data_IF_583403333719
#
_entry.id   IF_583403333719
#
_cell.length_a   1.000
_cell.length_b   1.000
_cell.length_c   1.000
_cell.angle_alpha   90.00
_cell.angle_beta   90.00
_cell.angle_gamma   90.00
#
_symmetry.space_group_name_H-M   'P 1'
#
loop_
_entity.id
_entity.type
_entity.pdbx_description
1 polymer ?
#
# COMPACT_ATOMS: atom_id res chain seq x y z
N UNK A 1 -6.89 13.11 21.97
CA UNK A 1 -7.58 14.53 20.96
C UNK A 1 -8.63 13.66 19.68
N UNK A 2 -9.77 13.82 19.64
CA UNK A 2 -10.05 13.62 18.27
C UNK A 2 -10.42 14.08 17.42
N UNK A 3 -9.54 13.74 16.26
CA UNK A 3 -9.00 14.39 15.09
C UNK A 3 -10.46 14.75 14.36
N UNK A 4 -11.12 15.69 14.06
CA UNK A 4 -12.56 16.07 13.01
C UNK A 4 -11.78 15.78 11.54
N UNK A 5 -12.61 14.75 11.29
CA UNK A 5 -12.53 14.30 9.97
C UNK A 5 -13.83 14.65 9.58
N UNK A 6 -14.21 15.80 8.60
CA UNK A 6 -15.29 15.87 8.00
C UNK A 6 -15.54 15.23 6.62
N UNK A 7 -16.49 14.70 6.60
CA UNK A 7 -16.78 13.95 5.60
C UNK A 7 -18.30 14.38 4.68
N UNK A 8 -18.39 14.42 3.15
CA UNK A 8 -18.87 15.15 2.38
C UNK A 8 -19.14 14.13 1.33
N UNK A 9 -20.32 14.28 0.47
CA UNK A 9 -20.56 13.21 -0.41
C UNK A 9 -21.09 13.85 -1.27
N UNK A 10 -21.09 13.91 -2.53
CA UNK A 10 -20.47 14.34 -3.47
C UNK A 10 -20.83 13.56 -4.76
N UNK A 11 -22.38 13.03 -5.98
CA UNK A 11 -21.96 12.23 -6.99
C UNK A 11 -21.71 11.07 -6.88
N UNK A 12 -22.01 10.50 -5.51
CA UNK A 12 -21.87 8.90 -5.06
C UNK A 12 -20.62 8.57 -4.73
N UNK A 13 -19.43 9.97 -4.74
CA UNK A 13 -18.33 9.57 -4.56
C UNK A 13 -18.29 9.86 -2.97
N UNK A 14 -17.62 9.83 -1.75
CA UNK A 14 -17.13 10.18 -0.71
C UNK A 14 -16.19 10.42 -0.21
N UNK A 15 -15.89 11.88 0.02
CA UNK A 15 -14.93 12.81 0.15
C UNK A 15 -14.55 12.86 1.63
N UNK A 16 -13.29 12.22 1.92
CA UNK A 16 -12.89 12.71 3.47
C UNK A 16 -11.76 13.50 3.43
N UNK A 17 -12.11 14.56 4.58
CA UNK A 17 -11.38 15.66 5.05
C UNK A 17 -9.93 14.95 6.13
N UNK A 18 -9.05 14.86 5.98
CA UNK A 18 -7.88 14.92 6.97
C UNK A 18 -7.36 16.24 7.42
N UNK A 19 -6.71 16.77 8.81
CA UNK A 19 -6.35 17.68 9.00
C UNK A 19 -4.83 18.61 8.79
N UNK A 20 -4.23 17.44 7.47
CA UNK A 20 -3.08 17.46 7.46
C UNK A 20 -3.02 17.62 5.91
N UNK A 21 -3.74 18.55 5.58
CA UNK A 21 -4.12 18.96 3.67
C UNK A 21 -4.31 17.60 2.86
N UNK A 22 -4.83 16.67 3.41
CA UNK A 22 -5.18 15.86 2.58
C UNK A 22 -6.42 14.97 1.94
N UNK A 23 -7.16 15.01 0.71
CA UNK A 23 -8.35 15.16 0.49
C UNK A 23 -8.09 13.29 -0.01
N UNK A 24 -9.15 12.62 0.56
CA UNK A 24 -9.55 11.03 -0.23
C UNK A 24 -10.73 11.04 -0.50
N UNK A 25 -10.51 10.29 -2.10
CA UNK A 25 -11.43 10.37 -2.88
C UNK A 25 -11.73 8.50 -2.79
N UNK A 26 -13.20 8.48 -2.12
CA UNK A 26 -13.70 6.56 -2.10
C UNK A 26 -14.63 6.72 -3.61
N UNK A 27 -14.66 5.29 -3.93
CA UNK A 27 -15.32 5.00 -4.52
C UNK A 27 -16.61 4.73 -3.92
N UNK A 28 -17.77 3.99 -4.93
CA UNK A 28 -18.85 3.57 -4.38
C UNK A 28 -18.92 2.41 -3.66
N UNK A 29 -17.94 1.46 -3.60
CA UNK A 29 -17.50 0.10 -2.50
C UNK A 29 -16.80 0.91 -1.19
N UNK A 30 -16.40 2.19 -1.44
CA UNK A 30 -15.49 2.72 -0.27
C UNK A 30 -13.91 2.06 -0.17
N UNK A 31 -14.17 1.83 -1.83
CA UNK A 31 -12.59 2.21 -1.93
C UNK A 31 -11.31 3.62 -2.27
N UNK A 32 -10.28 3.69 -1.49
CA UNK A 32 -9.87 4.41 -1.85
C UNK A 32 -9.54 4.72 -3.52
N UNK A 33 -9.77 6.10 -4.10
CA UNK A 33 -9.36 5.70 -5.32
C UNK A 33 -8.25 6.63 -5.71
N UNK A 34 -7.78 8.01 -5.22
CA UNK A 34 -7.03 9.11 -5.27
C UNK A 34 -6.80 9.29 -4.07
N UNK A 35 -5.18 9.86 -4.06
CA UNK A 35 -4.99 10.83 -2.55
C UNK A 35 -4.47 12.20 -3.45
N UNK A 36 -5.11 13.20 -2.94
CA UNK A 36 -5.02 14.68 -3.62
C UNK A 36 -3.82 15.33 -2.03
N UNK A 37 -2.85 15.93 -2.56
CA UNK A 37 -2.66 16.83 -1.95
C UNK A 37 -2.57 18.16 -1.77
N UNK A 38 -2.58 19.23 -1.37
CA UNK A 38 -3.24 20.26 -1.64
C UNK A 38 -1.46 21.29 -1.16
N UNK A 39 -1.06 22.32 -2.16
CA UNK A 39 0.19 22.89 -2.05
C UNK A 39 0.24 24.52 -2.46
N UNK A 40 1.23 25.35 -2.01
CA UNK A 40 0.49 26.84 -2.21
C UNK A 40 0.97 26.76 -3.87
N UNK A 41 1.42 26.30 -4.40
CA UNK A 41 1.77 25.75 -6.22
C UNK A 41 0.42 25.14 -6.74
N UNK A 42 -0.71 24.36 -5.90
CA UNK A 42 -1.82 23.82 -6.44
C UNK A 42 -1.94 22.44 -6.16
N UNK A 43 -2.78 21.47 -6.74
CA UNK A 43 -2.98 20.11 -6.09
C UNK A 43 -2.31 19.15 -7.13
N UNK A 44 -1.83 18.11 -6.07
CA UNK A 44 -0.97 17.27 -6.12
C UNK A 44 -2.13 15.85 -6.10
N UNK A 45 -2.52 15.21 -7.36
CA UNK A 45 -3.19 13.87 -7.43
C UNK A 45 -2.45 12.25 -7.55
N UNK A 46 -2.65 11.81 -6.50
CA UNK A 46 -1.75 10.36 -6.73
C UNK A 46 -2.75 9.03 -6.57
N UNK A 47 -2.73 8.24 -7.85
CA UNK A 47 -3.53 7.31 -7.78
C UNK A 47 -3.49 6.37 -7.24
N UNK A 48 -4.08 5.22 -6.91
CA UNK A 48 -3.53 4.01 -5.84
C UNK A 48 -2.31 3.23 -6.47
N UNK A 49 -2.49 3.18 -8.17
CA UNK A 49 -0.98 2.57 -8.80
C UNK A 49 0.35 3.28 -8.73
N UNK A 50 0.37 4.39 -8.25
CA UNK A 50 1.58 5.29 -7.86
C UNK A 50 2.24 4.52 -6.48
N UNK A 51 0.84 4.85 -5.86
CA UNK A 51 1.32 4.03 -4.13
C UNK A 51 2.07 2.36 -4.44
N UNK A 52 0.78 1.63 -5.12
CA UNK A 52 1.09 0.42 -5.24
C UNK A 52 2.60 0.16 -6.00
N UNK A 53 2.97 0.78 -7.21
CA UNK A 53 4.21 0.54 -8.07
C UNK A 53 5.11 0.99 -6.86
N UNK A 54 4.92 2.00 -6.45
CA UNK A 54 6.53 2.36 -5.70
C UNK A 54 6.54 1.39 -4.34
N UNK A 55 5.40 0.98 -3.58
CA UNK A 55 5.70 0.26 -2.56
C UNK A 55 5.75 -1.32 -3.05
N UNK A 56 5.53 -2.05 -3.93
CA UNK A 56 5.98 -3.37 -4.74
C UNK A 56 7.59 -3.28 -4.93
N UNK A 57 8.57 -2.03 -5.82
CA UNK A 57 9.72 -1.82 -5.72
C UNK A 57 10.18 -1.73 -4.73
N UNK A 58 10.02 -0.93 -3.65
CA UNK A 58 10.67 -0.94 -2.42
C UNK A 58 10.65 -2.56 -1.83
N UNK A 59 9.44 -2.99 -2.15
CA UNK A 59 9.20 -4.71 -1.12
C UNK A 59 10.14 -5.31 -1.87
N UNK A 60 10.34 -5.53 -2.99
CA UNK A 60 10.62 -6.43 -3.70
C UNK A 60 12.18 -6.32 -4.30
N UNK A 61 12.95 -4.94 -3.27
CA UNK A 61 14.39 -4.62 -3.41
C UNK A 61 15.00 -5.14 -1.71
N UNK A 62 13.91 -5.53 -1.03
CA UNK A 62 14.45 -6.48 0.32
C UNK A 62 15.17 -7.80 0.06
N UNK A 63 16.44 -8.09 0.76
CA UNK A 63 16.75 -9.14 0.47
C UNK A 63 15.81 -10.70 1.37
N UNK A 64 15.51 -11.43 1.08
CA UNK A 64 14.56 -12.39 0.78
C UNK A 64 12.92 -12.28 0.16
N UNK A 65 12.83 -11.16 -0.06
CA UNK A 65 11.17 -11.65 -0.91
C UNK A 65 11.99 -11.98 -2.30
N UNK A 66 11.05 -12.75 -3.06
CA UNK A 66 11.11 -13.29 -4.32
C UNK A 66 10.26 -12.34 -5.06
N UNK A 67 8.94 -11.82 -4.53
CA UNK A 67 8.58 -11.06 -5.04
C UNK A 67 7.11 -10.88 -4.48
N UNK A 68 6.18 -10.20 -5.15
CA UNK A 68 4.70 -9.61 -5.03
C UNK A 68 3.73 -10.82 -5.12
N UNK A 69 2.55 -11.55 -4.32
CA UNK A 69 1.75 -11.70 -4.44
C UNK A 69 0.56 -11.60 -4.18
N UNK A 70 -0.65 -12.31 -5.31
CA UNK A 70 -2.11 -11.54 -5.17
C UNK A 70 -2.30 -12.29 -3.87
N UNK A 71 -3.45 -11.29 -3.41
CA UNK A 71 -4.48 -11.92 -2.33
C UNK A 71 -5.21 -12.57 -2.55
N UNK A 72 -5.33 -13.33 -3.74
CA UNK A 72 -6.54 -13.83 -4.09
C UNK A 72 -5.95 -15.40 -4.42
N UNK A 73 -6.34 -16.78 -3.72
CA UNK A 73 -5.67 -17.82 -4.13
C UNK A 73 -6.19 -18.32 -5.63
N UNK A 74 -5.06 -18.87 -6.53
CA UNK A 74 -5.41 -19.25 -7.65
C UNK A 74 -6.31 -20.64 -7.70
N UNK A 75 -7.10 -20.91 -8.28
CA UNK A 75 -8.22 -22.22 -8.44
C UNK A 75 -7.59 -23.34 -7.86
N UNK A 76 -6.04 -23.41 -8.36
CA UNK A 76 -4.83 -24.48 -7.93
C UNK A 76 -4.66 -24.48 -6.49
N UNK A 77 -5.08 -23.46 -6.11
CA UNK A 77 -4.64 -23.49 -4.11
C UNK A 77 -2.83 -22.49 -4.34
N UNK A 78 -2.70 -22.14 -5.31
CA UNK A 78 -1.27 -21.07 -5.34
C UNK A 78 -1.58 -19.99 -5.34
N UNK A 79 -0.59 -19.13 -4.57
CA UNK A 79 -0.61 -17.70 -4.76
C UNK A 79 -0.03 -17.25 -6.26
N UNK A 80 -0.34 -16.36 -6.84
CA UNK A 80 0.51 -15.80 -8.28
C UNK A 80 1.50 -14.98 -7.94
N UNK A 81 2.27 -14.85 -8.67
CA UNK A 81 3.77 -14.14 -8.51
C UNK A 81 3.74 -13.27 -9.11
N UNK A 82 3.61 -11.93 -8.77
CA UNK A 82 2.97 -10.44 -9.61
C UNK A 82 4.27 -10.06 -10.25
N UNK A 83 4.16 -9.86 -11.85
CA UNK A 83 5.29 -9.08 -12.29
C UNK A 83 4.98 -7.92 -11.83
N UNK A 84 5.84 -6.48 -12.08
CA UNK A 84 5.95 -5.26 -12.25
C UNK A 84 4.63 -4.51 -12.42
N UNK A 85 4.51 -5.01 -13.62
CA UNK A 85 2.71 -4.19 -14.34
C UNK A 85 1.45 -4.82 -13.57
N UNK A 86 1.95 -5.34 -11.99
CA UNK A 86 0.84 -5.95 -11.54
C UNK A 86 0.71 -5.73 -10.12
N UNK A 87 1.81 -4.76 -9.63
CA UNK A 87 1.37 -4.60 -7.88
C UNK A 87 0.21 -4.36 -7.37
N UNK A 88 -0.35 -3.82 -7.94
CA UNK A 88 -1.45 -3.23 -7.16
C UNK A 88 -2.53 -4.73 -7.05
N UNK A 89 -2.25 -5.48 -7.44
CA UNK A 89 -3.14 -6.99 -6.85
C UNK A 89 -2.80 -7.27 -5.45
N UNK A 90 -1.65 -6.96 -5.59
CA UNK A 90 -1.02 -7.21 -4.09
C UNK A 90 -0.68 -6.97 -2.93
N UNK A 91 -1.18 -5.47 -3.15
CA UNK A 91 -1.52 -4.00 -2.29
C UNK A 91 -2.84 -3.89 -2.25
N UNK A 92 -3.27 -3.73 -0.55
CA UNK A 92 -4.44 -2.94 -0.66
C UNK A 92 -3.72 -1.58 0.33
N UNK A 93 -4.71 -0.96 0.09
CA UNK A 93 -4.45 0.87 0.65
C UNK A 93 -5.47 1.06 1.49
N UNK A 94 -5.83 1.21 2.80
CA UNK A 94 -7.42 1.52 3.23
C UNK A 94 -6.49 2.86 4.23
N UNK A 95 -7.82 3.59 4.51
CA UNK A 95 -8.03 4.75 5.29
C UNK A 95 -7.56 4.38 6.96
N UNK A 96 -6.60 5.03 7.58
CA UNK A 96 -6.36 4.97 9.03
C UNK A 96 -7.18 6.14 9.92
N UNK A 97 -6.33 6.21 10.86
CA UNK A 97 -6.73 7.40 11.85
C UNK A 97 -5.39 8.52 11.79
N UNK A 98 -4.65 8.61 10.84
CA UNK A 98 -3.63 9.54 11.66
C UNK A 98 -2.82 9.16 10.00
N UNK A 99 -2.99 8.32 9.36
CA UNK A 99 -2.35 8.20 7.62
C UNK A 99 -2.75 7.01 6.69
N UNK A 100 -2.09 6.74 6.17
CA UNK A 100 -2.56 5.70 5.50
C UNK A 100 -2.22 4.11 5.86
N UNK A 101 -3.09 2.63 5.74
CA UNK A 101 -3.06 1.83 6.33
C UNK A 101 -2.35 0.93 5.03
N UNK A 102 -1.11 0.67 4.88
CA UNK A 102 -0.91 -0.85 3.70
C UNK A 102 -1.10 -2.58 3.90
N UNK A 103 -1.23 -3.19 3.34
CA UNK A 103 -1.40 -4.37 3.50
C UNK A 103 -0.30 -4.93 2.01
N UNK A 104 0.37 -5.63 2.23
CA UNK A 104 1.22 -5.78 1.34
C UNK A 104 1.29 -7.36 1.65
N UNK A 105 1.30 -8.09 0.40
CA UNK A 105 1.25 -9.50 0.36
C UNK A 105 2.35 -9.57 -0.61
N UNK A 106 3.48 -10.86 -0.07
CA UNK A 106 5.32 -11.37 -0.52
C UNK A 106 4.92 -12.60 -0.36
N UNK A 107 5.83 -13.06 -1.74
CA UNK A 107 6.54 -14.18 -1.68
C UNK A 107 8.11 -14.45 -1.07
N UNK A 108 8.52 -14.87 0.02
CA UNK A 108 9.42 -14.96 0.80
C UNK A 108 10.65 -16.25 0.10
N UNK A 109 11.85 -16.62 -0.07
CA UNK A 109 12.74 -17.33 -0.54
C UNK A 109 13.04 -18.31 0.95
N UNK A 110 12.87 -19.54 0.58
CA UNK A 110 13.15 -20.42 1.77
C UNK A 110 14.57 -20.55 2.38
N UNK A 111 14.51 -20.62 3.63
CA UNK A 111 15.82 -20.27 4.53
C UNK A 111 16.24 -19.48 4.66
N UNK A 112 15.15 -17.94 4.59
CA UNK A 112 15.66 -16.78 4.87
C UNK A 112 15.00 -16.86 6.31
N UNK A 113 15.63 -16.23 7.67
CA UNK A 113 14.78 -15.87 8.84
C UNK A 113 13.50 -14.59 8.24
N UNK A 114 12.00 -14.95 8.57
CA UNK A 114 10.83 -14.70 7.89
C UNK A 114 10.45 -13.30 8.82
N UNK A 115 10.75 -12.99 10.11
CA UNK A 115 11.03 -12.12 11.01
C UNK A 115 11.12 -11.40 10.33
N UNK A 116 12.91 -10.98 10.02
CA UNK A 116 13.57 -10.32 9.85
C UNK A 116 12.82 -9.37 8.51
N UNK A 117 13.08 -10.03 7.54
CA UNK A 117 12.39 -10.13 6.11
C UNK A 117 11.25 -9.07 6.49
N UNK A 118 10.40 -9.62 6.89
CA UNK A 118 9.03 -8.57 7.11
C UNK A 118 9.48 -7.22 7.72
N UNK A 119 10.26 -7.48 9.09
CA UNK A 119 10.81 -6.07 9.30
C UNK A 119 11.48 -5.19 8.53
N UNK A 120 11.94 -5.67 7.84
CA UNK A 120 12.88 -5.02 6.27
C UNK A 120 12.54 -4.02 5.74
N UNK A 121 11.06 -5.33 5.33
CA UNK A 121 10.00 -4.18 4.04
C UNK A 121 9.36 -3.60 4.96
N UNK A 122 8.58 -3.51 6.16
CA UNK A 122 8.08 -2.64 6.54
C UNK A 122 8.55 -0.91 6.34
N UNK A 123 10.23 -1.49 6.84
CA UNK A 123 10.63 -0.01 7.54
C UNK A 123 11.24 0.33 6.36
N UNK A 124 11.44 -0.02 4.92
CA UNK A 124 11.96 -0.03 3.55
C UNK A 124 10.36 0.91 3.06
N UNK A 125 9.55 0.28 3.09
CA UNK A 125 8.01 0.47 2.30
C UNK A 125 7.96 2.11 3.08
N UNK A 126 7.81 2.12 4.19
CA UNK A 126 7.16 3.24 5.18
C UNK A 126 8.24 4.52 4.52
N UNK A 127 9.45 4.25 4.97
CA UNK A 127 10.67 5.32 4.26
C UNK A 127 10.72 5.68 3.14
N UNK A 128 10.07 4.91 2.05
CA UNK A 128 10.01 5.15 0.39
C UNK A 128 9.13 5.84 0.04
N UNK A 129 7.87 5.81 0.78
CA UNK A 129 6.77 5.92 0.33
C UNK A 129 6.39 8.01 1.11
N UNK A 130 7.16 7.68 2.28
CA UNK A 130 7.10 9.21 3.17
C UNK A 130 7.69 9.72 2.41
N UNK A 131 9.22 9.61 1.96
CA UNK A 131 10.21 10.15 1.28
C UNK A 131 9.61 10.62 0.11
N UNK A 132 9.29 9.63 -0.67
CA UNK A 132 9.02 9.92 -2.17
C UNK A 132 7.63 10.79 -2.47
N UNK A 133 6.66 10.30 -1.51
CA UNK A 133 5.10 11.21 -1.83
C UNK A 133 5.05 12.06 -0.61
N UNK A 134 5.56 12.08 0.43
CA UNK A 134 5.28 13.11 1.51
C UNK A 134 3.46 12.99 1.70
N UNK A 135 3.76 11.56 2.36
CA UNK A 135 2.33 11.04 2.86
C UNK A 135 2.85 10.13 4.13
N UNK A 136 1.57 9.98 4.89
CA UNK A 136 1.79 9.72 6.38
C UNK A 136 1.29 8.19 6.40
N UNK A 137 2.49 7.62 6.67
CA UNK A 137 1.52 6.18 6.71
C UNK A 137 1.92 5.49 7.94
N UNK A 138 0.60 5.15 8.39
CA UNK A 138 -0.13 5.04 9.86
C UNK A 138 0.75 3.36 9.85
N UNK A 139 0.05 2.45 9.16
CA UNK A 139 1.15 1.03 9.22
C UNK A 139 1.10 0.47 8.15
N UNK A 140 2.19 -0.87 7.82
CA UNK A 140 2.73 -1.47 7.10
C UNK A 140 2.62 -2.97 7.66
N UNK A 141 1.43 -3.42 7.03
CA UNK A 141 1.21 -4.89 7.54
C UNK A 141 1.73 -5.64 5.96
N UNK A 142 2.26 -7.02 6.58
CA UNK A 142 3.10 -7.32 5.80
C UNK A 142 2.53 -9.24 5.72
N UNK A 143 1.96 -9.91 4.91
CA UNK A 143 1.38 -11.02 4.39
C UNK A 143 2.41 -11.90 3.36
N UNK A 144 3.07 -13.00 4.20
CA UNK A 144 3.86 -14.23 3.84
C UNK A 144 3.06 -14.96 3.09
N UNK A 145 2.28 -15.19 2.05
CA UNK A 145 1.26 -16.11 1.39
C UNK A 145 2.41 -17.13 1.00
N UNK A 146 3.43 -17.34 0.66
CA UNK A 146 4.08 -18.13 0.34
C UNK A 146 5.69 -18.11 0.37
N UNK A 147 6.27 -19.24 0.45
CA UNK A 147 7.51 -19.45 0.65
C UNK A 147 8.06 -20.64 -1.01
N UNK A 148 9.41 -19.58 -1.28
CA UNK A 148 9.85 -20.34 -2.86
C UNK A 148 11.07 -20.98 -2.49
N UNK A 149 11.72 -21.90 -2.89
CA UNK A 149 12.70 -22.55 -2.91
C UNK A 149 13.65 -21.67 -4.39
N UNK A 150 14.36 -21.01 -4.00
CA UNK A 150 15.47 -20.03 -5.41
C UNK A 150 16.41 -20.90 -5.61
N UNK A 151 16.57 -21.47 -6.57
CA UNK A 151 18.04 -22.20 -7.06
C UNK A 151 18.96 -21.51 -7.12
#
# INVERSE_FOLDING_TARGET
MRMHCYEIIVNNLKIRYNIVNYLWIYDKNGGIVMITKTTDLGDIHLSLDVVASITGGAATECYGVVGMASQKIMKDGFYDLLGKDNYAKGIVVEDGETGIILNVYIIVGYGVKISEVVYEVQKKVKYVLETALDIDIEAVNVFVQSIRVTD
#
